data_IF_592522408377
#
_entry.id   IF_592522408377
#
_cell.length_a   1.000
_cell.length_b   1.000
_cell.length_c   1.000
_cell.angle_alpha   90.00
_cell.angle_beta   90.00
_cell.angle_gamma   90.00
#
_symmetry.space_group_name_H-M   'P 1'
#
loop_
_entity.id
_entity.type
_entity.pdbx_description
1 polymer ?
#
# COMPACT_ATOMS: atom_id res chain seq x y z
N UNK A 1 21.58 -9.54 8.57
CA UNK A 1 21.22 -9.84 9.39
C UNK A 1 20.14 -9.23 9.76
N UNK A 2 18.81 -9.21 8.90
CA UNK A 2 17.68 -8.53 8.63
C UNK A 2 16.82 -7.90 9.97
N UNK A 3 16.84 -7.50 10.84
CA UNK A 3 15.84 -7.74 12.47
C UNK A 3 14.77 -6.57 11.40
N UNK A 4 13.62 -7.62 11.80
CA UNK A 4 12.14 -7.32 11.42
C UNK A 4 11.89 -6.90 13.08
N UNK A 5 11.61 -4.92 13.09
CA UNK A 5 10.71 -4.75 14.15
C UNK A 5 9.43 -4.87 14.64
N UNK A 6 8.59 -5.15 15.37
CA UNK A 6 7.31 -5.29 14.88
C UNK A 6 6.48 -4.08 15.30
N UNK A 7 6.21 -3.75 14.14
CA UNK A 7 5.70 -2.14 14.01
C UNK A 7 4.06 -2.55 15.40
N UNK A 8 3.56 -1.84 16.24
CA UNK A 8 2.63 -1.93 16.91
C UNK A 8 1.11 -2.89 16.33
N UNK A 9 0.68 -2.72 17.39
CA UNK A 9 -0.75 -3.78 17.01
C UNK A 9 -1.37 -3.33 15.69
N UNK A 10 -1.80 -3.73 14.61
CA UNK A 10 -2.36 -3.41 13.43
C UNK A 10 -1.66 -2.43 12.46
N UNK A 11 0.07 -2.50 12.74
CA UNK A 11 1.11 -2.01 11.65
C UNK A 11 1.74 -2.84 11.05
N UNK A 12 2.09 -3.37 9.86
CA UNK A 12 3.01 -3.87 9.35
C UNK A 12 4.48 -3.23 8.85
N UNK A 13 5.50 -3.84 8.90
CA UNK A 13 6.69 -3.42 7.50
C UNK A 13 6.79 -3.67 6.37
N UNK A 14 6.97 -3.63 5.59
CA UNK A 14 6.98 -4.39 4.50
C UNK A 14 8.41 -3.57 3.68
N UNK A 15 8.80 -4.42 2.21
CA UNK A 15 9.95 -3.99 1.82
C UNK A 15 9.49 -4.18 0.16
N UNK A 16 8.52 -3.33 -0.30
CA UNK A 16 8.17 -3.43 -1.82
C UNK A 16 8.99 -3.00 -3.00
N UNK A 17 8.25 -3.35 -4.26
CA UNK A 17 8.81 -3.01 -5.58
C UNK A 17 7.53 -1.96 -6.02
N UNK A 18 7.33 -1.02 -6.11
CA UNK A 18 6.33 -0.65 -6.90
C UNK A 18 6.32 -1.04 -8.57
N UNK A 19 5.17 -1.77 -8.62
CA UNK A 19 4.51 -1.57 -10.12
C UNK A 19 4.04 -0.01 -10.73
N UNK A 20 3.32 0.68 -10.08
CA UNK A 20 2.73 1.66 -10.40
C UNK A 20 2.86 2.50 -9.42
N UNK A 21 3.19 4.25 -9.80
CA UNK A 21 3.46 5.27 -8.69
C UNK A 21 2.69 4.45 -7.04
N UNK A 22 3.03 4.69 -6.05
CA UNK A 22 2.52 4.37 -4.94
C UNK A 22 2.71 5.78 -3.90
N UNK A 23 1.45 6.46 -3.57
CA UNK A 23 1.20 7.84 -3.02
C UNK A 23 1.18 7.24 -1.19
N UNK A 24 1.58 8.34 -0.24
CA UNK A 24 1.43 8.48 1.13
C UNK A 24 -0.41 8.45 1.19
N UNK A 25 -1.02 7.78 2.00
CA UNK A 25 -1.91 7.27 2.50
C UNK A 25 -2.81 6.39 1.01
N UNK A 26 -2.16 6.14 -0.08
CA UNK A 26 -3.01 4.72 -0.69
C UNK A 26 -3.42 3.60 -0.12
N UNK A 27 -4.50 3.08 -0.47
CA UNK A 27 -5.66 1.85 0.12
C UNK A 27 -4.85 1.18 -0.70
N UNK A 28 -4.50 0.16 0.16
CA UNK A 28 -4.18 -1.37 -0.54
C UNK A 28 -5.38 -2.09 0.23
N UNK A 29 -6.10 -2.94 -1.17
CA UNK A 29 -7.69 -3.86 -0.63
C UNK A 29 -7.39 -5.28 -0.68
N UNK A 30 -6.67 -5.73 -0.97
CA UNK A 30 -6.24 -7.52 -1.71
C UNK A 30 -5.02 -7.13 -2.33
N UNK A 31 -4.67 -9.15 -2.25
CA UNK A 31 -3.50 -9.57 -2.75
C UNK A 31 -4.03 -10.36 -3.75
N UNK A 32 -3.15 -10.30 -4.57
CA UNK A 32 -3.16 -10.19 -6.19
C UNK A 32 -3.15 -12.04 -6.21
N UNK A 33 -4.35 -13.21 -6.68
CA UNK A 33 -3.98 -14.57 -6.68
C UNK A 33 -4.76 -15.60 -5.07
N UNK A 34 -4.94 -14.17 -4.60
CA UNK A 34 -5.19 -15.13 -3.03
C UNK A 34 -7.03 -14.47 -2.99
N UNK A 35 -7.47 -15.17 -2.46
CA UNK A 35 -8.76 -15.02 -1.39
C UNK A 35 -8.75 -14.70 -0.18
N UNK A 36 -7.77 -13.35 0.27
CA UNK A 36 -7.56 -12.72 0.96
C UNK A 36 -7.81 -10.98 1.24
N UNK A 37 -9.09 -10.81 1.75
CA UNK A 37 -9.06 -9.46 2.12
C UNK A 37 -8.24 -8.80 2.74
N UNK A 38 -7.39 -7.56 2.52
CA UNK A 38 -6.62 -6.33 3.80
C UNK A 38 -7.37 -5.19 3.38
N UNK A 39 -7.09 -4.61 4.40
CA UNK A 39 -7.63 -2.86 4.41
C UNK A 39 -6.44 -2.51 4.70
N UNK A 40 -5.28 -2.14 3.99
CA UNK A 40 -3.93 -1.04 3.98
C UNK A 40 -3.59 -0.24 3.53
N UNK A 41 -3.49 0.60 4.89
CA UNK A 41 -3.03 2.15 4.34
C UNK A 41 -1.72 2.24 4.21
N UNK A 42 -1.23 3.07 3.35
CA UNK A 42 0.23 3.58 3.23
C UNK A 42 0.56 4.80 4.71
N UNK A 43 1.23 4.29 5.42
CA UNK A 43 1.04 5.47 6.48
C UNK A 43 2.48 6.07 6.57
N UNK A 44 3.89 5.21 6.19
CA UNK A 44 5.02 5.79 5.67
C UNK A 44 5.62 5.25 4.89
N UNK A 45 6.53 6.28 4.29
CA UNK A 45 7.41 5.74 2.86
C UNK A 45 8.81 6.05 3.35
N UNK A 46 9.85 5.07 3.05
CA UNK A 46 11.45 5.54 3.30
C UNK A 46 12.15 5.05 1.87
N UNK A 47 12.84 5.76 1.24
CA UNK A 47 13.60 5.31 0.24
C UNK A 47 14.93 5.82 0.21
N UNK A 48 15.81 4.89 0.52
CA UNK A 48 17.50 5.25 0.89
C UNK A 48 17.52 5.65 2.45
N UNK A 49 16.64 5.35 3.55
CA UNK A 49 16.19 5.84 4.82
C UNK A 49 15.43 7.16 4.70
N UNK A 50 15.37 7.97 3.88
CA UNK A 50 14.43 9.26 4.14
C UNK A 50 13.45 9.03 3.89
N UNK A 51 12.61 9.45 4.42
CA UNK A 51 11.03 9.71 4.08
C UNK A 51 10.76 10.53 2.72
N UNK A 52 9.40 9.95 2.08
CA UNK A 52 9.39 10.49 0.66
C UNK A 52 7.78 10.60 0.46
N UNK A 53 7.05 11.29 -0.19
CA UNK A 53 5.39 11.52 -0.26
C UNK A 53 5.13 10.32 -1.25
N UNK A 54 5.88 9.75 -2.09
CA UNK A 54 5.68 8.96 -2.93
C UNK A 54 6.95 7.75 -3.50
N UNK A 55 6.53 6.93 -3.93
CA UNK A 55 7.82 5.93 -4.60
C UNK A 55 7.36 5.77 -6.20
N UNK A 56 8.23 5.87 -7.02
CA UNK A 56 7.93 5.57 -8.17
C UNK A 56 8.18 4.32 -8.74
N UNK A 57 7.26 4.32 -10.10
CA UNK A 57 7.65 2.58 -10.87
C UNK A 57 8.77 2.24 -10.63
N UNK A 58 8.93 0.81 -10.32
CA UNK A 58 10.05 0.19 -10.81
C UNK A 58 11.38 0.35 -9.46
N UNK A 59 10.92 0.92 -8.33
CA UNK A 59 11.31 1.75 -7.45
C UNK A 59 11.46 0.70 -6.48
N UNK A 60 12.29 0.29 -5.95
CA UNK A 60 12.09 -0.40 -3.86
C UNK A 60 11.90 0.78 -3.00
N UNK A 61 11.24 0.29 -2.11
CA UNK A 61 11.08 0.85 -0.63
C UNK A 61 10.62 0.53 0.56
N UNK A 62 10.86 0.60 1.57
CA UNK A 62 10.32 0.01 2.53
C UNK A 62 9.17 1.05 3.23
N UNK A 63 8.36 0.52 3.32
CA UNK A 63 6.62 0.83 3.71
C UNK A 63 6.27 0.51 4.76
N UNK A 64 5.23 1.72 5.29
CA UNK A 64 4.88 1.34 6.86
C UNK A 64 3.45 1.16 6.26
N UNK A 65 2.43 -0.03 6.47
CA UNK A 65 1.02 0.03 6.55
C UNK A 65 0.44 -0.25 8.01
N UNK A 66 -0.92 0.42 7.66
CA UNK A 66 -1.72 0.44 9.10
C UNK A 66 -2.81 0.08 8.22
N UNK A 67 -3.80 -1.24 9.40
CA UNK A 67 -4.76 -1.57 9.11
C UNK A 67 -5.09 -3.01 9.39
N UNK A 68 -6.36 -3.52 8.74
CA UNK A 68 -6.24 -5.30 9.05
C UNK A 68 -6.06 -6.05 7.92
N UNK A 69 -5.20 -7.39 8.10
CA UNK A 69 -4.73 -8.16 7.52
C UNK A 69 -3.44 -8.14 7.14
N UNK A 70 -2.89 -7.02 7.66
CA UNK A 70 -1.30 -7.22 7.24
C UNK A 70 -0.55 -8.70 8.31
N UNK A 71 -1.31 -9.22 8.76
CA UNK A 71 -0.89 -10.90 9.43
C UNK A 71 -1.10 -11.66 8.16
N UNK A 72 -1.72 -11.61 7.55
CA UNK A 72 -1.08 -12.94 6.16
C UNK A 72 -0.69 -12.52 4.87
N UNK A 73 0.14 -11.47 4.94
CA UNK A 73 1.32 -10.39 4.05
C UNK A 73 1.94 -11.99 4.06
N UNK A 74 3.04 -12.30 3.05
CA UNK A 74 3.84 -12.88 2.81
C UNK A 74 4.98 -12.46 1.64
N UNK A 75 6.19 -13.15 1.67
CA UNK A 75 7.06 -12.84 0.52
C UNK A 75 6.49 -13.11 -0.71
N UNK A 76 6.76 -12.32 -2.02
CA UNK A 76 6.37 -12.22 -3.16
C UNK A 76 4.60 -11.88 -3.41
N UNK A 77 4.22 -12.06 -2.52
CA UNK A 77 2.34 -11.33 -2.33
C UNK A 77 2.93 -9.53 -3.50
N UNK A 78 1.31 -9.72 -4.27
CA UNK A 78 0.95 -8.64 -4.56
C UNK A 78 0.18 -7.70 -4.36
N UNK A 79 0.43 -6.89 -3.45
CA UNK A 79 -1.02 -5.89 -3.43
C UNK A 79 -1.80 -5.05 -4.50
N UNK A 80 -2.62 -4.91 -4.32
CA UNK A 80 -3.69 -4.01 -5.20
C UNK A 80 -4.48 -3.42 -4.39
N UNK A 81 -4.52 -1.86 -5.00
CA UNK A 81 -5.26 -1.04 -4.58
C UNK A 81 -5.19 0.10 -5.25
N UNK A 82 -5.39 1.36 -4.83
CA UNK A 82 -5.35 2.87 -5.45
C UNK A 82 -4.90 3.67 -4.20
N UNK A 83 -4.37 4.76 -5.37
CA UNK A 83 -3.92 5.94 -4.38
C UNK A 83 -4.88 7.07 -4.62
N UNK A 84 -6.07 7.16 -4.20
CA UNK A 84 -7.16 7.71 -4.48
C UNK A 84 -7.35 8.21 -3.36
N UNK A 85 -7.74 9.32 -2.38
CA UNK A 85 -8.74 9.11 -1.11
C UNK A 85 -9.71 8.75 -1.21
N UNK A 86 -10.28 8.21 -0.35
CA UNK A 86 -11.74 8.01 -0.12
C UNK A 86 -12.71 9.09 -0.11
N UNK A 87 -13.10 8.88 -1.18
CA UNK A 87 -14.26 10.19 -1.30
C UNK A 87 -14.55 10.53 -3.04
N UNK A 88 -13.39 10.12 -3.83
CA UNK A 88 -13.89 11.07 -5.23
C UNK A 88 -15.23 9.65 -5.83
N UNK A 89 -16.48 10.36 -5.59
CA UNK A 89 -17.18 9.77 -6.09
C UNK A 89 -16.76 10.33 -7.52
N UNK A 90 -17.24 9.27 -8.55
CA UNK A 90 -17.62 9.43 -10.44
C UNK A 90 -18.10 10.33 -10.49
N UNK A 91 -18.16 11.62 -10.46
CA UNK A 91 -19.40 12.73 -11.05
C UNK A 91 -18.73 12.61 -12.13
N UNK A 92 -19.69 11.71 -13.32
CA UNK A 92 -19.29 11.88 -14.29
C UNK A 92 -20.13 11.18 -15.63
N UNK A 93 -20.82 9.77 -15.28
CA UNK A 93 -22.37 9.38 -15.84
C UNK A 93 -23.52 10.18 -15.14
N UNK A 94 -23.74 11.43 -16.09
CA UNK A 94 -25.08 11.39 -16.93
C UNK A 94 -24.93 11.88 -17.91
N UNK A 95 -25.69 10.62 -18.73
CA UNK A 95 -26.52 10.95 -19.78
C UNK A 95 -27.77 12.34 -20.20
N UNK A 96 -26.99 12.84 -21.28
CA UNK A 96 -28.19 13.43 -22.01
C UNK A 96 -27.96 14.85 -22.23
N UNK A 97 -27.78 14.37 -23.60
CA UNK A 97 -27.61 15.69 -24.55
C UNK A 97 -27.39 15.06 -26.02
#
# INVERSE_FOLDING_TARGET
>A
MHGVEPAGPGTVEVIVRCGRRTVLGARLTGIRGREADVDLRVERILMYQREVPFLDPVCSGKVLLYGTGGAALAEGDVLIGSNRPDGHGSIGDREAG
#
